data_IF_266364741352
#
_entry.id   IF_266364741352
#
_cell.length_a   1.000
_cell.length_b   1.000
_cell.length_c   1.000
_cell.angle_alpha   90.00
_cell.angle_beta   90.00
_cell.angle_gamma   90.00
#
_symmetry.space_group_name_H-M   'P 1'
#
loop_
_entity.id
_entity.type
_entity.pdbx_description
1 polymer ?
#
# COMPACT_ATOMS: atom_id res chain seq x y z
N UNK A 1 -9.31 -1.77 11.84
CA UNK A 1 -8.95 -1.54 10.38
C UNK A 1 -6.93 -1.36 10.53
N UNK A 2 -6.46 -1.31 9.43
CA UNK A 2 -4.99 -1.42 10.15
C UNK A 2 -4.33 -0.25 10.69
N UNK A 3 -4.77 0.30 11.31
CA UNK A 3 -3.84 1.45 11.90
C UNK A 3 -2.90 0.95 13.28
N UNK A 4 -3.50 -0.65 14.11
CA UNK A 4 -2.50 -1.54 15.08
C UNK A 4 -1.32 -1.49 14.39
N UNK A 5 -1.33 -2.11 13.26
CA UNK A 5 -0.48 -2.51 12.45
C UNK A 5 0.57 -1.69 12.11
N UNK A 6 -0.27 -0.11 11.48
CA UNK A 6 0.95 0.98 11.14
C UNK A 6 1.43 1.45 12.05
N UNK A 7 0.99 1.51 13.45
CA UNK A 7 1.45 2.50 14.73
C UNK A 7 2.91 1.13 15.26
N UNK A 8 2.52 0.15 15.21
CA UNK A 8 3.61 -1.20 15.11
C UNK A 8 5.00 -0.98 14.09
N UNK A 9 4.36 -0.64 13.00
CA UNK A 9 5.51 -0.15 11.94
C UNK A 9 6.32 0.96 12.15
N UNK A 10 5.38 1.88 12.53
CA UNK A 10 6.08 3.67 12.49
C UNK A 10 6.96 3.11 13.87
N UNK A 11 6.45 2.46 15.15
CA UNK A 11 7.08 2.43 16.31
C UNK A 11 8.87 1.50 15.96
N UNK A 12 8.43 0.92 15.51
CA UNK A 12 9.49 -0.11 14.93
C UNK A 12 10.29 0.10 13.87
N UNK A 13 10.06 1.22 12.88
CA UNK A 13 10.92 2.26 12.20
C UNK A 13 11.89 3.24 12.53
N UNK A 14 11.12 3.77 13.81
CA UNK A 14 11.85 4.90 14.80
C UNK A 14 12.90 4.44 15.69
N UNK A 15 12.58 2.95 16.10
CA UNK A 15 13.78 2.03 17.31
C UNK A 15 14.77 2.05 16.03
N UNK A 16 14.08 2.05 14.94
CA UNK A 16 15.54 1.29 13.75
C UNK A 16 16.89 2.59 13.81
N UNK A 17 15.81 3.85 12.98
CA UNK A 17 16.13 4.63 12.94
C UNK A 17 17.42 4.68 14.09
N UNK A 18 17.05 5.03 15.22
CA UNK A 18 17.84 5.27 16.45
C UNK A 18 19.62 4.65 16.00
N UNK A 19 19.39 3.06 15.53
CA UNK A 19 20.29 2.39 15.90
C UNK A 19 21.38 2.58 14.37
N UNK A 20 20.23 2.54 13.64
CA UNK A 20 21.42 3.49 12.22
C UNK A 20 22.41 4.38 12.47
N UNK A 21 21.40 5.48 12.97
CA UNK A 21 22.50 6.47 13.18
C UNK A 21 23.49 6.68 14.02
N UNK A 22 23.13 5.60 14.70
CA UNK A 22 24.67 5.75 15.43
C UNK A 22 25.68 4.77 14.66
N UNK A 23 25.53 4.10 13.90
CA UNK A 23 26.38 2.83 12.93
C UNK A 23 26.93 4.37 12.08
N UNK A 24 25.69 5.04 11.72
CA UNK A 24 25.69 5.88 10.32
C UNK A 24 27.57 7.27 10.55
N UNK A 25 27.19 7.34 12.30
CA UNK A 25 28.47 7.88 12.90
C UNK A 25 29.68 7.43 13.26
N UNK A 26 29.25 6.47 13.17
CA UNK A 26 31.10 5.59 13.10
C UNK A 26 31.66 5.16 12.04
N UNK A 27 30.73 5.45 11.15
CA UNK A 27 31.62 5.04 9.72
C UNK A 27 32.91 5.76 9.63
N UNK A 28 34.12 5.08 9.02
CA UNK A 28 35.28 5.62 8.56
C UNK A 28 35.22 6.46 7.29
N UNK A 29 35.89 7.65 7.50
CA UNK A 29 35.81 9.03 6.26
C UNK A 29 37.39 9.13 5.45
N UNK A 30 37.55 9.87 4.58
CA UNK A 30 39.03 10.39 4.30
C UNK A 30 38.99 11.75 4.95
N UNK A 31 40.12 12.27 5.06
CA UNK A 31 40.62 13.60 5.46
C UNK A 31 39.89 14.93 4.74
N UNK A 32 38.87 14.22 4.33
CA UNK A 32 38.29 15.65 3.35
C UNK A 32 36.73 15.40 3.83
N UNK A 33 36.25 14.28 4.83
CA UNK A 33 35.03 13.69 5.10
C UNK A 33 34.16 13.42 4.15
N UNK A 34 34.86 12.71 3.33
CA UNK A 34 34.31 11.59 2.19
C UNK A 34 34.18 9.77 2.59
N UNK A 35 33.14 9.68 2.43
CA UNK A 35 33.02 7.99 2.75
C UNK A 35 34.13 7.46 1.84
N UNK A 36 35.03 6.52 3.06
CA UNK A 36 35.64 5.77 2.18
C UNK A 36 35.26 3.66 1.99
N UNK A 37 35.69 3.46 0.85
CA UNK A 37 35.34 1.84 0.91
C UNK A 37 36.16 1.19 1.75
N UNK A 38 36.24 0.92 2.49
CA UNK A 38 36.44 -0.29 3.96
C UNK A 38 35.68 -1.24 4.43
N UNK A 39 36.72 -2.47 4.67
CA UNK A 39 35.65 -3.41 5.47
C UNK A 39 35.25 -3.36 6.53
N UNK A 40 35.78 -2.45 7.35
CA UNK A 40 34.89 -1.60 8.50
C UNK A 40 33.63 -0.99 8.09
N UNK A 41 33.42 -0.19 7.17
CA UNK A 41 32.22 0.99 6.64
C UNK A 41 31.37 -0.35 5.55
N UNK A 42 31.58 -1.50 5.11
CA UNK A 42 31.10 -2.56 4.94
C UNK A 42 30.32 -3.55 5.84
N UNK A 43 31.09 -3.96 6.90
CA UNK A 43 30.54 -4.23 7.97
C UNK A 43 29.32 -3.46 8.66
N UNK A 44 29.46 -2.26 8.85
CA UNK A 44 28.68 -1.17 9.60
C UNK A 44 27.43 -0.94 8.48
N UNK A 45 27.37 -1.36 7.18
CA UNK A 45 26.32 -0.99 6.13
C UNK A 45 25.01 -2.13 6.06
N UNK A 46 26.31 -3.21 6.50
CA UNK A 46 25.60 -4.98 6.66
C UNK A 46 24.53 -4.85 8.18
N UNK A 47 25.89 -4.18 8.92
CA UNK A 47 24.75 -4.06 10.24
C UNK A 47 23.74 -3.00 10.49
N UNK A 48 23.50 -2.35 9.68
CA UNK A 48 22.59 -1.63 9.61
C UNK A 48 21.42 -2.02 8.64
N UNK A 49 21.66 -2.62 7.66
CA UNK A 49 20.78 -3.33 7.07
C UNK A 49 19.84 -4.34 7.95
N UNK A 50 20.87 -4.85 8.27
CA UNK A 50 20.39 -6.57 9.27
C UNK A 50 19.32 -5.56 9.97
N UNK A 51 19.46 -4.73 10.98
CA UNK A 51 18.12 -4.27 11.97
C UNK A 51 17.33 -4.09 11.05
N UNK A 52 16.72 -3.95 10.00
CA UNK A 52 15.68 -3.62 9.30
C UNK A 52 15.05 -5.27 9.03
N UNK A 53 16.26 -6.50 9.15
CA UNK A 53 15.38 -7.62 9.02
C UNK A 53 15.02 -8.36 10.21
N UNK A 54 15.28 -7.67 11.57
CA UNK A 54 15.35 -7.80 12.97
C UNK A 54 13.90 -7.44 13.34
N UNK A 55 13.41 -6.43 12.08
CA UNK A 55 12.33 -5.74 12.45
C UNK A 55 11.01 -6.76 12.29
N UNK A 56 11.37 -7.17 10.48
CA UNK A 56 10.56 -8.21 10.23
C UNK A 56 10.40 -9.22 10.74
N UNK A 57 11.39 -9.84 11.51
CA UNK A 57 11.53 -11.23 12.11
C UNK A 57 11.01 -10.90 13.35
N UNK A 58 10.82 -9.56 14.21
CA UNK A 58 10.36 -9.48 15.23
C UNK A 58 8.85 -10.14 15.53
N UNK A 59 8.98 -10.85 17.23
CA UNK A 59 7.72 -11.26 17.40
C UNK A 59 6.66 -10.58 17.14
N UNK A 60 6.72 -9.02 17.51
CA UNK A 60 5.63 -7.69 17.59
C UNK A 60 5.00 -7.52 15.93
N UNK A 61 6.04 -7.88 14.84
CA UNK A 61 6.15 -7.32 13.57
C UNK A 61 4.87 -8.77 13.28
N UNK A 62 5.12 -9.48 13.68
CA UNK A 62 4.45 -10.62 13.63
C UNK A 62 3.24 -10.98 13.50
N UNK A 63 3.45 -10.58 15.11
CA UNK A 63 1.79 -10.55 15.88
C UNK A 63 0.69 -9.86 15.18
N UNK A 64 1.62 -8.15 14.51
CA UNK A 64 0.73 -7.00 14.07
C UNK A 64 0.60 -7.89 12.56
N UNK A 65 1.29 -8.51 11.89
CA UNK A 65 0.57 -9.17 10.91
C UNK A 65 -0.32 -10.22 10.60
N UNK A 66 -0.13 -10.95 11.98
CA UNK A 66 -1.44 -12.08 12.34
C UNK A 66 -2.79 -11.33 12.33
N UNK A 67 -2.84 -9.93 13.35
CA UNK A 67 -3.58 -9.33 13.35
C UNK A 67 -4.42 -8.29 12.49
N UNK A 68 -3.23 -7.96 11.30
CA UNK A 68 -3.98 -7.32 10.37
C UNK A 68 -4.72 -8.64 9.51
N UNK A 69 -4.08 -9.85 9.43
CA UNK A 69 -5.08 -10.71 8.34
C UNK A 69 -6.29 -10.77 9.21
N UNK A 70 -6.61 -11.17 10.33
CA UNK A 70 -7.99 -10.87 11.41
C UNK A 70 -9.00 -9.58 10.73
N UNK A 71 -8.13 -9.05 10.73
CA UNK A 71 -9.17 -7.94 10.27
C UNK A 71 -9.47 -7.55 8.59
N UNK A 72 -9.18 -8.65 7.62
CA UNK A 72 -9.86 -8.90 6.49
C UNK A 72 -11.65 -9.47 6.57
N UNK A 73 -11.22 -10.76 7.85
CA UNK A 73 -12.35 -11.21 8.12
C UNK A 73 -13.34 -10.26 8.67
N UNK A 74 -13.02 -9.51 9.38
CA UNK A 74 -14.08 -8.57 9.93
C UNK A 74 -14.70 -7.61 8.93
N UNK A 75 -13.62 -7.24 7.87
CA UNK A 75 -14.43 -6.44 6.45
C UNK A 75 -15.48 -7.47 6.12
N UNK A 76 -14.75 -8.87 5.92
CA UNK A 76 -15.84 -9.86 5.09
C UNK A 76 -17.04 -9.69 5.83
N UNK A 77 -16.80 -9.72 7.39
CA UNK A 77 -18.74 -9.37 8.14
C UNK A 77 -19.29 -8.64 7.85
N UNK A 78 -18.73 -7.05 7.89
CA UNK A 78 -19.33 -6.38 7.13
C UNK A 78 -19.73 -6.03 6.19
N UNK A 79 -19.50 -6.34 5.05
CA UNK A 79 -19.87 -6.67 4.01
C UNK A 79 -21.05 -7.66 3.81
N UNK A 80 -21.14 -8.73 4.37
CA UNK A 80 -21.90 -9.18 4.63
C UNK A 80 -23.17 -9.18 5.55
N UNK A 81 -23.03 -8.35 6.14
CA UNK A 81 -24.36 -7.92 7.13
C UNK A 81 -25.06 -6.43 6.48
N UNK A 82 -23.84 -6.07 5.51
CA UNK A 82 -24.69 -5.26 4.57
C UNK A 82 -25.54 -5.83 3.16
N UNK A 83 -24.79 -6.97 2.99
CA UNK A 83 -25.47 -7.22 1.70
C UNK A 83 -26.58 -8.13 2.25
N UNK A 84 -27.00 -8.68 3.28
CA UNK A 84 -27.95 -9.44 4.13
C UNK A 84 -29.21 -8.68 3.85
N UNK A 85 -28.92 -7.00 4.98
CA UNK A 85 -29.82 -6.06 4.93
C UNK A 85 -30.14 -5.31 3.94
N UNK A 86 -29.71 -4.91 2.63
CA UNK A 86 -30.17 -4.31 1.45
C UNK A 86 -30.44 -5.80 0.74
N UNK A 87 -29.89 -6.75 0.32
CA UNK A 87 -30.79 -7.63 -0.28
C UNK A 87 -30.71 -9.05 0.00
N UNK A 88 -32.38 -9.03 0.13
CA UNK A 88 -32.88 -10.25 0.87
C UNK A 88 -33.03 -11.60 0.28
N UNK A 89 -32.40 -11.79 -0.86
CA UNK A 89 -31.79 -12.93 -1.00
C UNK A 89 -30.23 -12.95 -1.05
N UNK A 90 -29.84 -12.26 -0.25
CA UNK A 90 -28.44 -12.74 -0.42
C UNK A 90 -28.51 -14.15 0.61
N UNK A 91 -27.28 -14.70 0.54
CA UNK A 91 -26.61 -15.84 1.36
C UNK A 91 -25.50 -15.75 1.01
N UNK A 92 -24.73 -15.57 2.22
CA UNK A 92 -23.08 -16.41 2.41
C UNK A 92 -22.79 -17.76 1.61
N UNK A 93 -22.16 -17.38 0.77
CA UNK A 93 -21.09 -18.53 0.02
C UNK A 93 -19.48 -18.66 0.42
N UNK A 94 -19.23 -19.94 0.34
CA UNK A 94 -17.50 -20.54 0.12
C UNK A 94 -16.93 -19.74 -0.72
N UNK A 95 -17.20 -19.57 -2.02
CA UNK A 95 -16.49 -18.94 -3.18
C UNK A 95 -16.14 -17.14 -2.71
N UNK A 96 -16.74 -16.65 -1.09
CA UNK A 96 -17.09 -15.71 -0.83
C UNK A 96 -15.53 -15.76 0.18
N UNK A 97 -15.81 -16.27 1.08
CA UNK A 97 -14.44 -16.78 2.36
C UNK A 97 -13.22 -17.12 1.12
N UNK A 98 -13.34 -17.80 0.14
CA UNK A 98 -12.38 -18.05 -0.44
C UNK A 98 -11.37 -16.86 -1.38
N UNK A 99 -12.46 -16.18 -1.47
CA UNK A 99 -11.79 -14.65 -1.63
C UNK A 99 -11.22 -13.99 -0.83
N UNK A 100 -11.59 -13.69 0.52
CA UNK A 100 -11.26 -12.96 1.57
C UNK A 100 -9.63 -13.60 1.77
N UNK A 101 -9.58 -14.97 2.21
CA UNK A 101 -8.92 -15.31 2.37
C UNK A 101 -7.55 -15.66 1.23
N UNK A 102 -8.01 -15.59 -0.03
CA UNK A 102 -6.72 -15.25 -0.67
C UNK A 102 -6.26 -13.80 -1.13
N UNK A 103 -7.25 -12.79 -0.67
CA UNK A 103 -6.98 -11.16 -0.50
C UNK A 103 -5.37 -11.15 0.52
N UNK A 104 -6.20 -12.02 2.15
CA UNK A 104 -5.51 -12.36 3.17
C UNK A 104 -4.33 -12.40 2.23
N UNK A 105 -3.68 -13.69 2.38
CA UNK A 105 -2.70 -14.13 1.87
C UNK A 105 -1.27 -13.47 0.97
N UNK A 106 -2.35 -12.40 -0.30
CA UNK A 106 -2.18 -11.46 -0.84
C UNK A 106 -1.34 -10.23 -0.13
N UNK A 107 -2.12 -9.89 0.73
CA UNK A 107 -1.96 -8.46 1.92
C UNK A 107 -0.46 -9.17 2.36
N UNK A 108 -0.58 -10.15 3.03
CA UNK A 108 0.74 -10.77 3.98
C UNK A 108 1.52 -11.00 3.13
N UNK A 109 1.88 -11.66 2.02
CA UNK A 109 2.99 -11.62 1.31
C UNK A 109 3.85 -10.09 0.46
N UNK A 110 2.53 -9.14 0.26
CA UNK A 110 3.36 -8.13 0.38
C UNK A 110 4.14 -7.13 1.45
N UNK A 111 3.72 -7.96 2.79
CA UNK A 111 4.51 -7.62 3.68
C UNK A 111 5.55 -7.83 4.76
N UNK A 112 6.05 -9.35 3.32
CA UNK A 112 6.94 -10.39 3.91
C UNK A 112 8.08 -10.01 4.10
N UNK A 113 8.97 -10.60 4.54
CA UNK A 113 10.30 -10.15 4.31
C UNK A 113 11.30 -10.08 2.84
N UNK A 114 10.91 -10.75 1.83
CA UNK A 114 10.85 -10.55 0.51
C UNK A 114 10.71 -9.62 -0.23
N UNK A 115 9.36 -9.23 -0.18
CA UNK A 115 8.88 -7.88 -0.72
C UNK A 115 9.57 -6.41 -0.32
N UNK A 116 9.83 -6.33 1.12
CA UNK A 116 10.05 -5.53 2.34
C UNK A 116 11.41 -5.32 1.44
N UNK A 117 12.41 -6.30 1.87
CA UNK A 117 13.69 -6.49 1.26
C UNK A 117 14.09 -5.82 -0.18
N UNK A 118 13.56 -6.04 -1.23
CA UNK A 118 13.14 -5.23 -2.70
C UNK A 118 13.11 -3.74 -2.56
N UNK A 119 11.87 -3.22 -1.20
CA UNK A 119 11.25 -2.12 -1.31
C UNK A 119 12.04 -1.33 -0.22
N UNK A 120 12.96 -1.81 0.38
CA UNK A 120 13.18 -1.05 1.39
C UNK A 120 14.39 -0.78 1.90
N UNK A 121 14.95 -2.48 1.79
CA UNK A 121 16.21 -2.52 2.21
C UNK A 121 17.49 -2.45 0.73
N UNK A 122 17.21 -2.59 -0.18
CA UNK A 122 18.39 -3.02 -1.52
C UNK A 122 18.22 -1.31 -1.44
N UNK A 123 17.35 -0.55 -1.63
CA UNK A 123 17.00 1.05 -2.23
C UNK A 123 18.23 1.47 -0.29
N UNK A 124 18.10 1.20 0.63
CA UNK A 124 18.90 1.86 1.74
C UNK A 124 20.07 1.38 1.31
N UNK A 125 20.91 0.61 1.00
CA UNK A 125 22.04 -0.43 0.48
C UNK A 125 22.24 0.51 -0.69
N UNK A 126 21.38 0.79 -1.59
CA UNK A 126 21.92 1.26 -3.10
C UNK A 126 22.34 3.05 -2.23
N UNK A 127 21.36 3.99 -1.89
CA UNK A 127 22.14 4.92 -1.25
C UNK A 127 23.07 4.97 -0.27
N UNK A 128 23.47 4.38 0.01
CA UNK A 128 25.13 4.36 0.75
C UNK A 128 26.04 3.81 0.20
N UNK A 129 25.94 2.53 -0.63
CA UNK A 129 27.01 2.26 -1.83
C UNK A 129 27.88 3.77 -3.07
N UNK A 130 26.31 4.47 -3.34
CA UNK A 130 26.39 5.23 -4.06
C UNK A 130 27.08 6.29 -3.34
N UNK A 131 26.91 6.29 -2.56
CA UNK A 131 27.86 7.63 -1.23
C UNK A 131 29.58 7.12 -0.87
N UNK A 132 29.55 6.33 -1.66
CA UNK A 132 31.35 5.76 -1.03
C UNK A 132 32.01 6.67 -2.07
N UNK A 133 33.35 7.47 -1.70
CA UNK A 133 33.94 8.46 -2.54
C UNK A 133 33.00 9.84 -2.24
N UNK A 134 31.97 10.13 -1.74
CA UNK A 134 31.42 11.46 -1.53
C UNK A 134 31.03 11.39 -0.40
N UNK A 135 30.81 13.02 -0.36
CA UNK A 135 30.47 13.70 1.61
C UNK A 135 29.74 13.21 2.31
N UNK A 136 30.26 12.40 3.44
CA UNK A 136 29.75 12.04 4.37
C UNK A 136 28.26 12.41 4.83
N UNK A 137 28.09 13.77 4.99
CA UNK A 137 27.17 14.78 5.82
C UNK A 137 26.09 14.39 4.55
N UNK A 138 26.25 14.48 3.06
CA UNK A 138 25.27 14.30 2.05
C UNK A 138 24.57 12.83 2.15
N UNK A 139 25.31 11.93 2.11
CA UNK A 139 24.82 10.36 2.57
C UNK A 139 24.19 10.53 3.88
N UNK A 140 24.23 11.30 5.04
CA UNK A 140 23.45 10.82 6.36
C UNK A 140 22.35 11.81 6.29
N UNK A 141 21.48 12.56 5.31
CA UNK A 141 21.13 13.50 4.81
C UNK A 141 19.61 12.73 4.13
N UNK A 142 20.67 11.49 3.41
CA UNK A 142 19.25 11.06 2.36
C UNK A 142 19.56 9.69 2.99
N UNK A 143 19.75 8.97 3.81
CA UNK A 143 19.53 8.21 4.72
C UNK A 143 18.49 8.51 5.97
N UNK A 144 18.73 9.42 6.44
CA UNK A 144 17.92 10.45 7.16
C UNK A 144 16.55 10.23 6.72
N UNK A 145 16.29 10.86 5.53
CA UNK A 145 14.94 11.49 4.52
C UNK A 145 14.76 9.82 4.17
N UNK A 146 15.54 8.46 3.81
CA UNK A 146 14.83 7.64 3.53
C UNK A 146 14.45 6.84 4.86
N UNK A 147 14.65 6.79 5.59
CA UNK A 147 14.39 6.11 7.43
C UNK A 147 13.68 6.47 8.18
N UNK A 148 13.29 8.28 8.03
CA UNK A 148 12.86 9.05 8.72
C UNK A 148 11.20 9.44 8.56
N UNK A 149 12.26 10.12 6.91
CA UNK A 149 11.24 10.90 6.20
C UNK A 149 11.21 12.47 6.25
N UNK A 150 10.76 13.45 5.79
CA UNK A 150 10.92 14.33 5.86
C UNK A 150 9.89 15.13 6.36
N UNK A 151 9.35 16.48 6.09
CA UNK A 151 8.10 17.49 6.67
C UNK A 151 7.26 16.84 5.57
N UNK A 152 7.66 16.83 4.44
CA UNK A 152 6.70 16.25 3.05
C UNK A 152 6.03 15.01 3.26
N UNK A 153 6.75 14.15 3.78
CA UNK A 153 6.40 12.22 3.39
C UNK A 153 6.86 11.75 4.52
N UNK A 154 6.45 10.49 5.12
CA UNK A 154 6.78 9.38 5.98
C UNK A 154 8.49 9.03 5.85
N UNK A 155 8.96 7.93 6.29
CA UNK A 155 9.94 7.26 5.69
C UNK A 155 9.39 5.94 5.12
N UNK A 156 10.41 5.41 4.56
CA UNK A 156 9.73 4.18 3.18
C UNK A 156 8.97 3.07 4.20
N UNK A 157 9.88 3.00 5.08
CA UNK A 157 8.57 1.60 5.75
C UNK A 157 7.67 1.87 5.61
N UNK A 158 7.47 2.77 6.89
CA UNK A 158 6.06 3.56 7.21
C UNK A 158 5.27 3.64 5.64
N UNK A 159 6.01 4.36 4.49
CA UNK A 159 5.09 4.58 3.37
C UNK A 159 4.48 3.12 2.73
N UNK A 160 5.83 2.50 2.14
CA UNK A 160 5.48 1.30 1.77
C UNK A 160 4.53 0.21 2.66
N UNK A 161 4.44 0.07 3.00
CA UNK A 161 3.65 -0.73 4.18
C UNK A 161 1.96 -0.01 4.59
N UNK A 162 2.22 1.21 4.44
CA UNK A 162 0.21 1.77 4.82
C UNK A 162 0.02 1.97 3.28
N UNK A 163 1.03 2.24 2.46
CA UNK A 163 0.02 2.06 0.82
C UNK A 163 -0.17 0.69 0.31
N UNK A 164 0.50 -0.25 1.16
CA UNK A 164 0.31 -1.84 0.37
C UNK A 164 -1.01 -2.01 1.38
N UNK A 165 -0.80 -2.18 2.46
CA UNK A 165 -1.90 -2.50 3.70
C UNK A 165 -3.29 -1.67 2.81
N UNK A 166 -3.47 -0.29 2.89
CA UNK A 166 -5.02 0.28 2.86
C UNK A 166 -4.99 -0.29 1.24
N UNK A 167 -4.58 -0.49 -0.13
CA UNK A 167 -4.29 -0.86 -0.78
C UNK A 167 -5.06 -2.33 -1.20
N UNK A 168 -4.35 -3.18 -0.16
CA UNK A 168 -4.91 -4.52 -0.38
C UNK A 168 -6.48 -4.90 0.65
N UNK A 169 -6.21 -3.72 1.10
CA UNK A 169 -8.05 -3.97 2.59
C UNK A 169 -8.67 -3.37 1.02
N UNK A 170 -8.58 -2.40 0.43
CA UNK A 170 -9.74 -1.49 -0.79
C UNK A 170 -9.68 -2.52 -1.51
N UNK A 171 -9.03 -3.17 -2.24
CA UNK A 171 -8.90 -4.18 -3.33
C UNK A 171 -9.92 -5.48 -2.95
N UNK A 172 -9.42 -6.27 -1.63
CA UNK A 172 -10.10 -7.12 -1.19
C UNK A 172 -11.71 -6.45 -0.89
N UNK A 173 -12.02 -5.98 -0.55
CA UNK A 173 -13.07 -5.37 -0.70
C UNK A 173 -14.17 -4.72 -1.82
N UNK A 174 -13.60 -4.94 -2.65
CA UNK A 174 -13.81 -4.47 -4.61
C UNK A 174 -13.97 -5.44 -4.38
N UNK A 175 -12.80 -6.47 -4.61
CA UNK A 175 -13.25 -7.98 -5.27
C UNK A 175 -13.92 -8.76 -4.96
N UNK A 176 -14.89 -8.45 -3.08
CA UNK A 176 -15.69 -9.42 -1.98
C UNK A 176 -17.17 -8.88 -2.62
N UNK A 177 -17.14 -7.59 -2.59
CA UNK A 177 -18.41 -7.06 -2.87
C UNK A 177 -19.09 -7.16 -4.72
N UNK A 178 -18.11 -6.99 -5.13
CA UNK A 178 -18.67 -7.20 -6.82
C UNK A 178 -18.80 -8.70 -6.99
N UNK A 179 -18.10 -9.53 -6.88
CA UNK A 179 -18.53 -10.84 -6.59
C UNK A 179 -19.98 -11.50 -5.85
N UNK A 180 -19.92 -10.76 -4.99
CA UNK A 180 -21.89 -10.94 -4.22
C UNK A 180 -22.54 -10.39 -4.87
N UNK A 181 -21.83 -9.17 -5.65
CA UNK A 181 -23.02 -8.52 -6.40
C UNK A 181 -23.62 -8.56 -8.14
N UNK A 182 -22.00 -9.66 -8.48
CA UNK A 182 -22.70 -10.50 -9.76
C UNK A 182 -23.70 -11.50 -8.95
N UNK A 183 -23.32 -12.12 -8.42
CA UNK A 183 -24.12 -13.68 -7.72
C UNK A 183 -25.66 -13.39 -7.75
N UNK A 184 -25.71 -11.68 -7.34
CA UNK A 184 -26.91 -11.70 -6.93
C UNK A 184 -27.72 -10.69 -7.86
N UNK A 185 -27.06 -10.71 -9.20
CA UNK A 185 -27.32 -9.73 -10.84
C UNK A 185 -27.80 -8.19 -10.37
N UNK A 186 -26.82 -7.94 -9.45
CA UNK A 186 -26.95 -6.39 -8.80
C UNK A 186 -26.12 -5.88 -10.27
N UNK A 187 -26.98 -4.88 -11.00
CA UNK A 187 -26.56 -3.76 -11.72
C UNK A 187 -26.80 -2.16 -11.67
N UNK A 188 -26.55 -2.17 -10.27
CA UNK A 188 -26.75 -0.17 -9.52
C UNK A 188 -25.59 -0.33 -8.94
N UNK A 189 -24.55 0.72 -9.18
CA UNK A 189 -23.80 0.93 -7.40
C UNK A 189 -23.57 2.24 -7.97
N UNK A 190 -23.88 2.83 -6.40
CA UNK A 190 -22.95 4.07 -6.35
C UNK A 190 -21.56 4.54 -5.88
N UNK A 191 -20.99 5.33 -6.68
CA UNK A 191 -19.83 5.60 -6.81
C UNK A 191 -18.97 6.52 -5.35
N UNK A 192 -18.70 5.98 -4.15
CA UNK A 192 -18.97 6.90 -3.03
C UNK A 192 -17.50 6.57 -2.25
N UNK A 193 -16.96 7.66 -1.81
CA UNK A 193 -15.41 7.98 -1.02
C UNK A 193 -15.29 9.50 -0.43
N UNK A 194 -14.50 9.86 0.67
CA UNK A 194 -14.30 11.06 0.99
C UNK A 194 -13.45 12.24 -0.39
N UNK A 195 -13.83 12.97 -0.47
CA UNK A 195 -13.55 14.32 -1.46
C UNK A 195 -12.52 14.80 -0.30
N UNK A 196 -11.33 15.03 -0.76
CA UNK A 196 -10.01 15.77 -0.54
C UNK A 196 -9.42 16.67 -0.97
N UNK A 197 -8.75 17.55 -0.63
CA UNK A 197 -7.68 18.68 -1.64
C UNK A 197 -7.28 17.74 -3.14
N UNK A 198 -6.86 16.63 -2.77
CA UNK A 198 -5.73 16.09 -3.77
C UNK A 198 -6.60 15.24 -4.44
N UNK A 199 -8.17 15.23 -4.45
CA UNK A 199 -8.71 14.09 -5.09
C UNK A 199 -8.87 14.63 -6.00
N UNK A 200 -8.58 13.59 -7.21
CA UNK A 200 -8.75 13.79 -8.53
C UNK A 200 -10.12 13.90 -9.07
N UNK A 201 -10.22 14.50 -10.11
CA UNK A 201 -11.28 15.21 -10.85
C UNK A 201 -12.18 13.51 -11.30
N UNK A 202 -11.47 12.31 -11.75
CA UNK A 202 -12.63 11.18 -12.27
C UNK A 202 -13.21 10.70 -10.80
N UNK A 203 -12.66 11.18 -9.75
CA UNK A 203 -13.16 10.57 -8.59
C UNK A 203 -14.00 11.98 -7.95
N UNK A 204 -13.85 12.92 -8.50
CA UNK A 204 -14.65 13.92 -7.87
C UNK A 204 -16.10 14.04 -8.64
N UNK A 205 -15.97 13.92 -10.28
CA UNK A 205 -17.29 13.99 -10.74
C UNK A 205 -17.76 12.97 -10.67
N UNK A 206 -17.94 11.80 -10.02
CA UNK A 206 -18.32 10.45 -9.92
C UNK A 206 -18.82 10.24 -8.43
N UNK A 207 -18.49 11.23 -7.22
CA UNK A 207 -18.81 10.64 -6.44
C UNK A 207 -20.51 11.20 -6.02
N UNK A 208 -20.80 10.33 -4.82
CA UNK A 208 -22.01 10.30 -4.50
C UNK A 208 -23.35 10.06 -5.74
N UNK A 209 -22.76 9.51 -7.30
CA UNK A 209 -23.51 9.34 -8.19
C UNK A 209 -23.67 8.01 -7.92
N UNK A 210 -24.73 7.45 -9.20
CA UNK A 210 -25.17 5.53 -9.41
C UNK A 210 -25.21 6.16 -10.71
N UNK A 211 -24.27 4.70 -11.05
CA UNK A 211 -23.71 4.12 -12.36
C UNK A 211 -24.22 2.59 -12.84
N UNK A 212 -24.73 2.47 -13.94
CA UNK A 212 -24.92 1.03 -14.20
C UNK A 212 -23.80 0.03 -14.23
N UNK A 213 -23.73 -1.11 -14.25
CA UNK A 213 -22.36 -2.26 -14.00
C UNK A 213 -21.93 -1.84 -15.71
N UNK A 214 -22.89 -1.68 -16.70
CA UNK A 214 -21.80 -1.46 -18.25
C UNK A 214 -21.52 0.09 -18.16
N UNK A 215 -21.92 0.88 -17.78
CA UNK A 215 -21.08 2.31 -17.66
C UNK A 215 -19.49 2.33 -16.52
N UNK A 216 -19.62 1.80 -15.48
CA UNK A 216 -19.03 1.49 -14.84
C UNK A 216 -17.41 0.74 -15.71
N UNK A 217 -18.30 -0.58 -15.84
CA UNK A 217 -17.12 -1.66 -17.17
C UNK A 217 -16.67 -0.57 -18.81
N UNK A 218 -17.18 0.08 -18.81
CA UNK A 218 -16.83 0.74 -20.22
C UNK A 218 -15.64 1.85 -19.59
N UNK A 219 -15.57 2.73 -18.58
CA UNK A 219 -13.98 3.61 -17.83
C UNK A 219 -13.01 2.54 -17.85
N UNK A 220 -13.18 0.79 -17.89
CA UNK A 220 -12.21 0.30 -17.83
C UNK A 220 -11.59 0.28 -19.66
N UNK A 221 -11.99 0.20 -20.26
CA UNK A 221 -11.65 0.21 -21.79
C UNK A 221 -10.54 1.24 -22.14
N UNK A 222 -9.73 0.58 -23.20
CA UNK A 222 -8.61 1.54 -23.76
C UNK A 222 -9.12 2.42 -24.40
N UNK A 223 -10.07 2.67 -24.91
CA UNK A 223 -10.85 3.59 -25.35
C UNK A 223 -11.52 4.34 -24.66
N UNK A 224 -11.74 4.24 -23.22
CA UNK A 224 -12.97 5.22 -22.46
C UNK A 224 -12.32 6.56 -22.58
N UNK A 225 -13.25 7.76 -22.96
CA UNK A 225 -13.10 9.12 -23.06
C UNK A 225 -14.40 9.86 -22.11
N UNK A 226 -14.09 10.08 -20.88
CA UNK A 226 -14.86 10.64 -19.69
C UNK A 226 -14.49 11.91 -19.39
N UNK A 227 -14.55 13.02 -18.71
CA UNK A 227 -14.44 13.62 -17.60
C UNK A 227 -13.58 13.27 -16.76
N UNK A 228 -12.77 13.75 -16.29
CA UNK A 228 -11.20 13.96 -15.91
C UNK A 228 -10.44 13.00 -16.10
N UNK A 229 -10.26 12.96 -17.90
CA UNK A 229 -9.38 11.98 -18.39
C UNK A 229 -8.64 12.70 -18.84
N UNK A 230 -7.37 12.34 -19.24
CA UNK A 230 -6.11 12.83 -19.86
C UNK A 230 -5.97 12.54 -21.70
N UNK A 231 -6.78 11.54 -21.68
CA UNK A 231 -6.58 10.97 -23.02
C UNK A 231 -7.57 9.61 -23.05
N UNK A 232 -7.40 8.60 -24.16
CA UNK A 232 -8.07 7.90 -24.52
C UNK A 232 -7.84 6.69 -23.23
N UNK A 233 -8.84 6.62 -22.49
CA UNK A 233 -8.37 5.23 -21.72
C UNK A 233 -7.68 5.86 -20.71
N UNK A 234 -7.05 7.02 -20.32
CA UNK A 234 -6.59 7.41 -19.53
C UNK A 234 -7.36 8.42 -18.36
N UNK A 235 -6.72 8.64 -17.38
CA UNK A 235 -7.19 9.83 -15.57
C UNK A 235 -5.62 9.73 -14.96
N UNK A 236 -5.85 10.93 -14.73
CA UNK A 236 -4.68 11.42 -13.49
C UNK A 236 -4.81 10.37 -12.17
N UNK A 237 -3.43 9.23 -12.25
CA UNK A 237 -3.12 7.93 -11.17
C UNK A 237 -4.04 6.68 -11.37
N UNK A 238 -4.84 6.37 -12.65
CA UNK A 238 -5.49 5.63 -12.93
C UNK A 238 -3.84 4.14 -13.10
N UNK A 239 -4.31 3.06 -12.51
CA UNK A 239 -3.60 1.87 -12.44
C UNK A 239 -3.31 1.30 -14.11
N UNK A 240 -1.88 0.62 -14.67
CA UNK A 240 -1.87 0.68 -16.06
C UNK A 240 -2.59 -0.91 -16.03
N UNK A 241 -2.62 -1.41 -15.61
CA UNK A 241 -3.76 -2.99 -15.29
C UNK A 241 -4.84 -2.41 -15.56
N UNK A 242 -5.30 -1.57 -15.43
CA UNK A 242 -7.02 -0.94 -15.44
C UNK A 242 -7.67 -1.70 -16.64
N UNK A 243 -8.28 -2.47 -17.06
CA UNK A 243 -9.32 -3.24 -18.12
C UNK A 243 -10.40 -3.06 -17.59
N UNK A 244 -11.40 -3.45 -18.25
CA UNK A 244 -12.82 -3.52 -18.28
C UNK A 244 -13.34 -5.05 -17.30
N UNK A 245 -12.41 -5.83 -17.40
CA UNK A 245 -12.83 -7.49 -15.92
C UNK A 245 -12.28 -6.35 -14.47
N UNK A 246 -11.30 -5.46 -14.71
CA UNK A 246 -10.67 -5.37 -12.91
C UNK A 246 -11.00 -3.51 -12.73
N UNK A 247 -11.88 -3.06 -13.36
CA UNK A 247 -12.27 -0.83 -13.11
C UNK A 247 -13.02 -1.14 -11.76
N UNK A 248 -13.99 -2.33 -11.09
CA UNK A 248 -14.30 -2.21 -9.98
C UNK A 248 -13.51 -2.68 -8.75
N UNK A 249 -12.26 -3.03 -9.06
CA UNK A 249 -11.49 -3.61 -8.24
C UNK A 249 -10.27 -2.05 -8.06
N UNK A 250 -10.04 -1.87 -9.10
CA UNK A 250 -8.77 -0.44 -9.13
C UNK A 250 -10.05 0.79 -9.49
N UNK A 251 -11.04 0.73 -9.48
CA UNK A 251 -11.86 2.10 -9.12
C UNK A 251 -11.25 3.42 -9.84
N UNK A 252 -11.28 4.41 -9.31
CA UNK A 252 -9.87 5.56 -9.61
C UNK A 252 -8.88 5.09 -9.67
N UNK A 253 -7.93 4.55 -9.45
CA UNK A 253 -6.79 4.04 -9.39
C UNK A 253 -5.63 3.91 -8.37
N UNK A 254 -4.53 4.26 -8.49
CA UNK A 254 -3.29 4.21 -7.16
C UNK A 254 -4.27 4.72 -5.94
N UNK A 255 -4.06 4.04 -4.58
CA UNK A 255 -4.86 5.02 -3.61
C UNK A 255 -6.34 5.64 -3.69
N UNK A 256 -7.14 4.65 -4.65
CA UNK A 256 -8.06 5.46 -4.68
C UNK A 256 -9.29 4.86 -2.93
N UNK A 257 -9.43 6.01 -2.02
CA UNK A 257 -10.07 5.53 -1.48
C UNK A 257 -11.78 5.39 -1.44
N UNK A 258 -12.27 5.25 -2.99
CA UNK A 258 -13.85 5.38 -3.38
C UNK A 258 -14.13 3.96 -3.30
N UNK A 259 -15.24 3.41 -3.59
CA UNK A 259 -15.70 2.31 -3.53
C UNK A 259 -16.81 2.04 -4.12
N UNK A 260 -17.21 1.03 -4.77
CA UNK A 260 -18.85 0.66 -5.77
C UNK A 260 -19.68 0.42 -4.74
N UNK A 261 -20.47 1.09 -4.43
CA UNK A 261 -21.41 0.17 -3.24
C UNK A 261 -23.15 -0.10 -3.96
N UNK A 262 -22.96 -1.23 -3.87
CA UNK A 262 -24.38 -1.78 -4.57
C UNK A 262 -25.53 -1.46 -4.72
N UNK A 263 -26.46 -0.78 -4.65
CA UNK A 263 -27.49 0.15 -4.79
C UNK A 263 -28.60 -0.66 -5.05
#
# INVERSE_FOLDING_TARGET
MPEKFLTSVDIAQRKHFKGAMKLLNSLERDLSGNLILSETNLAIIEAMTRGLDDIIFSVEYQDALVELAKEFNTQAEINNKYFKKVFPKYENKEIYDKIMKNSQAEAVALLDFGAISTEVIDPLKKIISESLGKSFDIMVVQVRDFLEGTEDYEGQLVRYTKTYVYDSFATSDAKYSETIANDLGINKFRYQGNIIKDSREFCIERNDKIFTREEITSWGSENYRGEGTTGPGQWQGRNRETNENNIFTYRGGYNCKHSFVAV
#
